data_IF_411391338587
#
_entry.id   IF_411391338587
#
_cell.length_a   1.000
_cell.length_b   1.000
_cell.length_c   1.000
_cell.angle_alpha   90.00
_cell.angle_beta   90.00
_cell.angle_gamma   90.00
#
_symmetry.space_group_name_H-M   'P 1'
#
loop_
_entity.id
_entity.type
_entity.pdbx_description
1 polymer ?
#
# COMPACT_ATOMS: atom_id res chain seq x y z
N UNK A 1 -5.01 -15.89 22.37
CA UNK A 1 -4.26 -16.03 21.88
C UNK A 1 -4.40 -17.01 20.58
N UNK A 2 -5.41 -15.65 19.32
CA UNK A 2 -5.37 -15.95 17.93
C UNK A 2 -4.30 -16.08 17.12
N UNK A 3 -4.15 -17.16 16.65
CA UNK A 3 -3.62 -17.60 15.65
C UNK A 3 -3.08 -17.40 14.34
N UNK A 4 -2.36 -16.42 14.38
CA UNK A 4 -1.57 -15.43 13.40
C UNK A 4 -0.94 -16.29 12.54
N UNK A 5 -1.37 -17.48 11.90
CA UNK A 5 -0.74 -18.30 11.43
C UNK A 5 -1.33 -18.59 9.78
N UNK A 6 -2.52 -18.52 9.80
CA UNK A 6 -3.15 -18.71 8.09
C UNK A 6 -3.17 -17.54 7.02
N UNK A 7 -3.42 -16.25 7.78
CA UNK A 7 -3.62 -14.95 6.89
C UNK A 7 -2.10 -14.16 6.06
N UNK A 8 -0.72 -15.34 6.54
CA UNK A 8 0.80 -14.79 5.87
C UNK A 8 0.82 -15.67 4.59
N UNK A 9 -0.03 -16.24 4.45
CA UNK A 9 0.41 -17.55 3.68
C UNK A 9 0.11 -17.36 1.73
N UNK A 10 -1.14 -16.22 1.45
CA UNK A 10 -0.92 -15.99 0.12
C UNK A 10 -1.16 -14.84 -0.61
N UNK A 11 0.02 -14.52 0.05
CA UNK A 11 0.09 -12.88 -1.15
C UNK A 11 1.75 -12.49 -1.33
N UNK A 12 2.28 -13.16 -2.17
CA UNK A 12 3.77 -13.23 -2.65
C UNK A 12 3.42 -13.56 -4.24
N UNK A 13 2.65 -13.44 -4.83
CA UNK A 13 2.74 -13.50 -6.51
C UNK A 13 3.33 -11.65 -6.14
N UNK A 14 4.63 -12.07 -7.35
CA UNK A 14 5.20 -11.05 -7.13
C UNK A 14 4.98 -9.59 -7.80
N UNK A 15 3.87 -8.81 -7.14
CA UNK A 15 3.14 -7.89 -7.86
C UNK A 15 4.39 -6.77 -7.37
N UNK A 16 4.77 -5.79 -8.49
CA UNK A 16 6.14 -5.00 -8.60
C UNK A 16 5.92 -4.01 -7.61
N UNK A 17 4.90 -3.29 -7.00
CA UNK A 17 4.63 -1.94 -6.35
C UNK A 17 3.99 -2.89 -4.78
N UNK A 18 4.06 -4.26 -4.63
CA UNK A 18 4.10 -4.55 -3.40
C UNK A 18 4.80 -4.10 -2.13
N UNK A 19 6.12 -4.17 -2.70
CA UNK A 19 6.51 -3.61 -1.81
C UNK A 19 6.55 -2.18 -1.07
N UNK A 20 6.41 -1.87 -2.08
CA UNK A 20 6.14 -0.13 -1.82
C UNK A 20 5.05 0.16 -0.81
N UNK A 21 3.99 -0.75 -1.39
CA UNK A 21 2.83 -0.92 -0.63
C UNK A 21 2.68 -1.53 1.03
N UNK A 22 3.44 -1.95 1.11
CA UNK A 22 3.95 -3.06 2.72
C UNK A 22 4.72 -1.83 3.31
N UNK A 23 5.65 -0.90 2.88
CA UNK A 23 5.89 0.21 3.61
C UNK A 23 5.28 1.02 3.91
N UNK A 24 3.83 1.60 2.95
CA UNK A 24 3.12 2.60 3.19
C UNK A 24 2.12 2.03 4.33
N UNK A 25 2.20 0.67 5.09
CA UNK A 25 1.54 0.17 5.72
C UNK A 25 2.42 0.36 7.18
N UNK A 26 3.64 -0.12 7.19
CA UNK A 26 4.55 0.39 8.47
C UNK A 26 4.29 1.57 8.55
N UNK A 27 4.93 2.78 8.07
CA UNK A 27 4.77 3.99 8.00
C UNK A 27 3.77 4.36 8.73
N UNK A 28 2.26 4.17 8.39
CA UNK A 28 1.07 4.38 8.80
C UNK A 28 0.86 3.76 9.82
N UNK A 29 1.07 2.51 10.76
CA UNK A 29 1.12 2.16 11.42
C UNK A 29 2.66 2.63 12.84
N UNK A 30 3.40 3.12 12.44
CA UNK A 30 4.47 4.03 12.85
C UNK A 30 3.95 5.43 13.02
N UNK A 31 3.35 6.09 12.14
CA UNK A 31 2.76 6.79 12.73
C UNK A 31 1.08 7.54 13.08
N UNK A 32 0.80 6.77 13.32
CA UNK A 32 -0.66 6.79 14.08
C UNK A 32 -1.87 6.87 13.05
N UNK A 33 -1.31 6.23 11.63
CA UNK A 33 -2.24 6.40 10.59
C UNK A 33 -1.85 8.17 9.74
N UNK A 34 -0.96 8.94 9.93
CA UNK A 34 -0.99 10.19 9.68
C UNK A 34 -0.08 10.27 8.15
N UNK A 35 -0.85 10.24 7.38
CA UNK A 35 -0.23 10.19 5.78
C UNK A 35 0.73 11.15 5.43
N UNK A 36 0.76 12.50 6.68
CA UNK A 36 1.66 13.93 6.27
C UNK A 36 2.55 13.32 6.53
N UNK A 37 2.85 12.35 7.31
CA UNK A 37 4.49 11.72 7.55
C UNK A 37 4.75 10.71 6.25
N UNK A 38 4.11 9.82 6.16
CA UNK A 38 4.20 8.84 5.03
C UNK A 38 4.46 9.27 3.18
N UNK A 39 4.62 10.50 2.97
CA UNK A 39 4.63 11.46 1.84
C UNK A 39 5.67 10.57 0.69
N UNK A 40 6.90 10.20 1.77
CA UNK A 40 8.06 9.73 0.90
C UNK A 40 7.71 8.37 0.31
N UNK A 41 6.83 7.61 1.06
CA UNK A 41 6.72 6.35 0.57
C UNK A 41 5.38 6.28 -0.27
N UNK A 42 4.42 7.23 0.25
CA UNK A 42 3.15 7.27 -1.51
C UNK A 42 4.15 7.69 -2.26
N UNK A 43 4.87 8.65 -2.44
CA UNK A 43 5.38 9.18 -3.66
C UNK A 43 6.01 7.49 -4.61
N UNK A 44 6.44 7.05 -3.59
CA UNK A 44 7.40 6.19 -4.38
C UNK A 44 6.72 5.16 -4.85
N UNK A 45 5.90 4.68 -3.99
CA UNK A 45 4.10 3.91 -4.69
C UNK A 45 3.72 4.72 -5.96
N UNK A 46 3.68 5.66 -5.86
CA UNK A 46 2.65 6.26 -7.24
C UNK A 46 3.36 6.28 -8.20
N UNK A 47 5.02 6.56 -7.92
CA UNK A 47 6.07 6.25 -9.09
C UNK A 47 6.31 4.62 -9.90
N UNK A 48 6.01 3.98 -8.82
CA UNK A 48 5.50 2.25 -8.95
C UNK A 48 4.87 2.40 -9.72
N UNK A 49 3.17 2.87 -9.26
CA UNK A 49 2.11 2.49 -10.22
C UNK A 49 1.72 3.60 -11.85
N UNK A 50 2.95 4.40 -12.14
CA UNK A 50 3.04 5.07 -12.95
C UNK A 50 3.82 4.31 -14.36
N UNK A 51 4.77 3.12 -13.40
CA UNK A 51 5.60 2.00 -14.16
C UNK A 51 4.86 1.28 -14.56
N UNK A 52 4.49 0.58 -13.51
CA UNK A 52 3.76 -0.64 -13.29
C UNK A 52 2.04 -1.29 -13.24
N UNK A 53 1.18 0.14 -13.49
CA UNK A 53 -0.23 -0.08 -13.27
C UNK A 53 -0.28 -1.34 -13.56
N UNK A 54 -0.36 -1.88 -14.98
CA UNK A 54 -1.60 -3.14 -15.48
C UNK A 54 -1.23 -4.24 -14.39
N UNK A 55 -0.10 -3.91 -14.23
CA UNK A 55 0.83 -5.60 -13.74
C UNK A 55 0.29 -5.69 -12.29
N UNK A 56 0.50 -4.74 -11.33
CA UNK A 56 0.36 -4.28 -10.27
C UNK A 56 -1.09 -4.12 -9.77
N UNK A 57 -2.02 -5.09 -9.03
CA UNK A 57 -2.76 -5.10 -8.25
C UNK A 57 -3.22 -3.85 -7.06
N UNK A 58 -1.69 -3.88 -6.31
CA UNK A 58 -1.30 -2.93 -5.17
C UNK A 58 -2.02 -1.14 -5.77
N UNK A 59 -1.62 -1.31 -7.37
CA UNK A 59 -2.33 0.31 -7.72
C UNK A 59 -3.67 0.17 -8.15
N UNK A 60 -4.32 -0.63 -8.32
CA UNK A 60 -5.78 -0.31 -8.49
C UNK A 60 -6.89 0.50 -7.47
N UNK A 61 -5.96 0.67 -5.63
CA UNK A 61 -6.45 1.81 -5.13
C UNK A 61 -5.65 3.20 -5.20
N UNK A 62 -4.70 3.17 -6.25
CA UNK A 62 -4.13 4.37 -6.60
C UNK A 62 -4.36 5.42 -7.52
N UNK A 63 -5.64 6.13 -7.10
CA UNK A 63 -6.20 7.25 -8.55
C UNK A 63 -5.63 8.42 -8.08
N UNK A 64 -4.49 9.04 -9.64
CA UNK A 64 -4.29 10.44 -9.54
C UNK A 64 -5.34 11.53 -9.50
N UNK A 65 -5.99 11.92 -8.69
CA UNK A 65 -6.55 13.12 -8.53
C UNK A 65 -6.87 13.47 -6.87
N UNK A 66 -6.34 14.17 -6.33
CA UNK A 66 -6.85 14.89 -5.48
C UNK A 66 -8.83 14.95 -4.77
N UNK A 67 -8.50 14.49 -3.27
CA UNK A 67 -9.57 14.72 -2.56
C UNK A 67 -10.71 13.64 -2.26
N UNK A 68 -9.97 11.95 -1.82
CA UNK A 68 -10.28 11.61 -0.97
C UNK A 68 -9.55 10.69 -0.40
N UNK A 69 -9.40 11.50 1.31
CA UNK A 69 -8.96 10.78 2.24
C UNK A 69 -9.65 10.52 2.73
N UNK A 70 -9.70 8.45 2.16
CA UNK A 70 -11.10 7.66 2.66
C UNK A 70 -10.57 6.49 1.62
N UNK A 71 -9.69 5.33 2.32
CA UNK A 71 -10.31 4.00 2.01
C UNK A 71 -9.16 3.46 1.09
N UNK A 72 -8.10 3.51 2.81
CA UNK A 72 -7.47 2.57 2.80
C UNK A 72 -8.01 1.18 3.49
N UNK A 73 -8.95 1.20 3.28
CA UNK A 73 -9.96 0.23 4.34
C UNK A 73 -9.09 -1.24 4.08
N UNK A 74 -8.79 -2.12 4.86
CA UNK A 74 -8.61 -3.54 4.83
C UNK A 74 -10.06 -4.26 4.38
N UNK A 75 -9.66 -5.24 3.38
CA UNK A 75 -10.12 -6.38 3.44
C UNK A 75 -9.39 -7.52 3.17
#
# INVERSE_FOLDING_TARGET
>A
MVKVSAMVKKRLELDPCQKEACEIQKCLQAHNYKESACKDVLEAMRKCCENFRSDSKCCSGIHSKSNSQSGLLMK
#
